data_IF_268143089499
#
_entry.id   IF_268143089499
#
_cell.length_a   1.000
_cell.length_b   1.000
_cell.length_c   1.000
_cell.angle_alpha   90.00
_cell.angle_beta   90.00
_cell.angle_gamma   90.00
#
_symmetry.space_group_name_H-M   'P 1'
#
loop_
_entity.id
_entity.type
_entity.pdbx_description
1 polymer ?
#
# COMPACT_ATOMS: atom_id res chain seq x y z
N UNK A 1 4.73 11.69 -1.08
CA UNK A 1 3.69 11.38 -1.51
C UNK A 1 2.59 11.71 -0.16
N UNK A 2 1.69 12.64 -0.26
CA UNK A 2 0.27 12.65 0.58
C UNK A 2 -0.30 11.64 1.56
N UNK A 3 -0.99 12.21 2.86
CA UNK A 3 -1.94 10.72 3.44
C UNK A 3 -2.79 10.42 2.50
N UNK A 4 -3.41 11.04 1.77
CA UNK A 4 -4.18 11.04 1.42
C UNK A 4 -3.95 10.22 0.11
N UNK A 5 -2.51 9.89 -0.62
CA UNK A 5 -2.86 9.05 -1.90
C UNK A 5 -2.45 7.77 -0.97
N UNK A 6 -1.66 7.79 0.18
CA UNK A 6 -1.48 6.52 1.05
C UNK A 6 -2.56 5.82 1.43
N UNK A 7 -3.74 6.64 1.55
CA UNK A 7 -4.87 5.59 1.42
C UNK A 7 -6.06 5.49 0.51
N UNK A 8 -5.31 6.02 -0.48
CA UNK A 8 -5.97 5.73 -1.54
C UNK A 8 -5.31 4.63 -2.30
N UNK A 9 -3.85 3.90 -1.97
CA UNK A 9 -3.35 2.84 -2.02
C UNK A 9 -3.52 1.86 -1.30
N UNK A 10 -4.15 2.23 -0.03
CA UNK A 10 -4.72 0.80 1.05
C UNK A 10 -6.04 0.25 0.48
N UNK A 11 -6.74 1.61 -0.10
CA UNK A 11 -8.13 1.48 -0.06
C UNK A 11 -8.48 0.33 -1.61
N UNK A 12 -7.29 0.95 -2.43
CA UNK A 12 -7.04 0.47 -3.99
C UNK A 12 -6.85 -1.57 -3.76
N UNK A 13 -6.02 -1.56 -2.70
CA UNK A 13 -5.16 -2.53 -2.27
C UNK A 13 -6.68 -3.96 -1.73
N UNK A 14 -7.07 -3.04 -0.80
CA UNK A 14 -8.22 -3.57 -0.13
C UNK A 14 -9.55 -3.57 -0.84
N UNK A 15 -9.78 -2.96 -2.17
CA UNK A 15 -10.79 -3.38 -3.44
C UNK A 15 -10.53 -4.67 -4.00
N UNK A 16 -9.03 -4.54 -4.48
CA UNK A 16 -8.76 -5.43 -5.56
C UNK A 16 -8.79 -7.04 -4.57
N UNK A 17 -8.06 -6.95 -3.40
CA UNK A 17 -8.90 -8.49 -2.50
C UNK A 17 -10.03 -9.11 -2.40
N UNK A 18 -10.81 -7.88 -2.66
CA UNK A 18 -12.34 -8.55 -2.67
C UNK A 18 -12.79 -9.09 -3.90
N UNK A 19 -12.16 -8.20 -5.04
CA UNK A 19 -12.67 -8.74 -6.16
C UNK A 19 -11.79 -10.21 -6.63
N UNK A 20 -10.76 -10.57 -6.47
CA UNK A 20 -9.84 -11.65 -6.16
C UNK A 20 -10.80 -12.58 -5.26
N UNK A 21 -10.96 -12.69 -3.84
CA UNK A 21 -12.02 -13.13 -3.54
C UNK A 21 -12.94 -12.44 -2.28
N UNK A 22 -14.00 -12.69 -3.26
CA UNK A 22 -15.27 -12.08 -3.01
C UNK A 22 -15.56 -12.93 -1.69
N UNK A 23 -16.13 -12.19 -0.84
CA UNK A 23 -16.98 -12.06 0.82
C UNK A 23 -15.51 -12.10 1.55
N UNK A 24 -14.48 -12.22 1.46
CA UNK A 24 -12.93 -12.01 2.25
C UNK A 24 -13.21 -11.06 3.30
N UNK A 25 -13.19 -11.22 4.35
CA UNK A 25 -12.92 -10.56 5.51
C UNK A 25 -11.90 -10.26 6.17
N UNK A 26 -11.19 -9.01 6.03
CA UNK A 26 -10.03 -8.36 6.30
C UNK A 26 -10.36 -8.10 7.56
N UNK A 27 -9.50 -8.63 8.67
CA UNK A 27 -9.54 -8.54 10.30
C UNK A 27 -8.50 -7.60 10.38
N UNK A 28 -8.46 -6.92 11.81
CA UNK A 28 -7.74 -5.57 11.84
C UNK A 28 -6.15 -6.08 12.07
N UNK A 29 -5.36 -7.18 11.92
CA UNK A 29 -3.96 -7.37 11.57
C UNK A 29 -3.76 -7.00 10.17
N UNK A 30 -4.45 -7.89 9.57
CA UNK A 30 -4.47 -8.19 8.03
C UNK A 30 -4.48 -6.67 7.35
N UNK A 31 -5.64 -5.62 8.11
CA UNK A 31 -5.46 -4.14 7.63
C UNK A 31 -4.47 -3.58 7.83
N UNK A 32 -3.86 -3.60 9.03
CA UNK A 32 -1.94 -3.34 9.37
C UNK A 32 -1.68 -3.76 8.63
N UNK A 33 -1.38 -4.88 7.97
CA UNK A 33 -0.78 -5.61 7.32
C UNK A 33 -0.67 -4.94 6.04
N UNK A 34 -1.60 -4.39 5.34
CA UNK A 34 -2.05 -4.14 4.06
C UNK A 34 -1.42 -2.58 4.38
N UNK A 35 -1.47 -1.61 5.28
CA UNK A 35 -1.28 -0.44 5.96
C UNK A 35 0.40 -0.25 5.69
N UNK A 36 0.91 -1.13 6.64
CA UNK A 36 2.57 -1.06 6.72
C UNK A 36 3.01 -1.80 4.80
N UNK A 37 2.56 -2.50 4.69
CA UNK A 37 3.00 -2.60 2.69
C UNK A 37 2.59 -1.28 1.84
N UNK A 38 1.85 -0.98 2.33
CA UNK A 38 1.25 0.48 1.60
C UNK A 38 2.51 1.59 1.74
N UNK A 39 2.94 2.07 3.12
CA UNK A 39 4.13 2.53 3.78
C UNK A 39 4.81 2.63 2.76
N UNK A 40 5.32 1.18 3.06
CA UNK A 40 7.03 0.57 2.49
C UNK A 40 6.55 0.72 0.88
N UNK A 41 6.06 0.74 -0.03
CA UNK A 41 5.24 1.62 -1.28
C UNK A 41 5.81 2.70 -0.98
N UNK A 42 4.76 3.47 -0.57
CA UNK A 42 4.91 5.24 -0.47
C UNK A 42 6.63 5.59 -0.60
N UNK A 43 7.40 5.38 0.74
CA UNK A 43 8.81 5.07 1.02
C UNK A 43 9.62 5.15 -0.14
N UNK A 44 9.56 3.89 -0.59
CA UNK A 44 10.53 3.52 -1.54
C UNK A 44 10.19 4.44 -3.00
N UNK A 45 8.96 5.17 -3.54
CA UNK A 45 9.01 6.00 -4.26
C UNK A 45 9.22 7.30 -3.71
N UNK A 46 9.55 7.54 -2.63
CA UNK A 46 9.59 8.55 -1.86
C UNK A 46 11.13 8.96 -1.81
N UNK A 47 11.50 7.90 -2.40
CA UNK A 47 13.14 7.79 -2.22
C UNK A 47 14.07 8.51 -3.28
N UNK A 48 15.12 9.30 -3.33
CA UNK A 48 15.73 9.98 -4.42
C UNK A 48 16.15 8.59 -5.54
N UNK A 49 15.86 8.65 -6.81
CA UNK A 49 16.68 7.84 -7.47
C UNK A 49 17.90 7.52 -7.32
N UNK A 50 18.52 6.06 -6.64
CA UNK A 50 19.92 6.13 -6.54
C UNK A 50 20.93 7.03 -7.56
N UNK A 51 21.43 7.82 -6.90
CA UNK A 51 22.53 8.60 -8.28
C UNK A 51 23.37 7.16 -8.92
N UNK A 52 23.28 7.25 -10.32
CA UNK A 52 23.91 6.49 -11.10
C UNK A 52 25.53 6.95 -10.69
N UNK A 53 25.55 5.43 -10.11
CA UNK A 53 27.90 5.62 -9.84
C UNK A 53 28.15 6.42 -11.45
N UNK A 54 28.70 7.51 -10.99
CA UNK A 54 29.49 7.62 -12.30
C UNK A 54 30.69 7.51 -12.05
#
# INVERSE_FOLDING_TARGET
>A
MSKIQQFSLVAAIAKELAHQQPGITISQTQLNTIIAAANGICAAFEQPETPECK
#
